data_IF_355628640893
#
_entry.id   IF_355628640893
#
_cell.length_a   1.000
_cell.length_b   1.000
_cell.length_c   1.000
_cell.angle_alpha   90.00
_cell.angle_beta   90.00
_cell.angle_gamma   90.00
#
_symmetry.space_group_name_H-M   'P 1'
#
loop_
_entity.id
_entity.type
_entity.pdbx_description
1 polymer ?
#
# COMPACT_ATOMS: atom_id res chain seq x y z
N UNK A 1 8.66 -3.40 -18.83
CA UNK A 1 9.62 -3.70 -18.33
C UNK A 1 9.39 -3.66 -16.65
N UNK A 2 9.06 -4.47 -16.10
CA UNK A 2 8.82 -4.15 -14.69
C UNK A 2 9.68 -4.00 -13.92
N UNK A 3 9.28 -3.16 -12.98
CA UNK A 3 9.93 -2.36 -11.72
C UNK A 3 8.92 -3.21 -10.86
N UNK A 4 9.06 -4.20 -10.18
CA UNK A 4 8.87 -4.51 -8.99
C UNK A 4 9.88 -5.04 -8.13
N UNK A 5 11.12 -4.33 -7.81
CA UNK A 5 12.12 -4.90 -6.87
C UNK A 5 11.65 -4.91 -5.78
N UNK A 6 10.73 -4.99 -5.00
CA UNK A 6 10.74 -5.75 -3.86
C UNK A 6 11.63 -6.90 -3.30
N UNK A 7 12.79 -6.06 -2.41
CA UNK A 7 13.86 -7.06 -1.75
C UNK A 7 13.61 -7.07 -0.05
N UNK A 8 13.12 -8.28 0.00
CA UNK A 8 12.43 -8.69 1.31
C UNK A 8 14.37 -8.68 2.01
N UNK A 9 14.23 -7.23 3.18
CA UNK A 9 15.12 -7.45 3.97
C UNK A 9 14.77 -7.47 5.66
N UNK A 10 15.23 -8.25 5.92
CA UNK A 10 14.63 -8.24 7.62
C UNK A 10 16.53 -7.53 7.84
N UNK A 11 16.03 -6.06 8.77
CA UNK A 11 17.18 -5.42 9.40
C UNK A 11 16.59 -5.31 11.01
N UNK A 12 17.85 -5.13 11.71
CA UNK A 12 17.61 -4.74 13.32
C UNK A 12 17.97 -3.25 13.24
N UNK A 13 17.57 -2.47 13.85
CA UNK A 13 18.14 -0.92 13.99
C UNK A 13 18.58 -0.96 15.43
N UNK A 14 20.21 -0.38 15.31
CA UNK A 14 20.14 0.13 15.87
C UNK A 14 20.72 1.96 15.77
N UNK A 15 20.24 3.22 16.99
CA UNK A 15 20.97 4.43 16.43
C UNK A 15 20.44 4.82 15.42
N UNK A 16 19.30 4.18 14.62
CA UNK A 16 18.58 4.76 13.54
C UNK A 16 19.33 4.03 12.10
N UNK A 17 20.52 3.07 12.12
CA UNK A 17 21.26 2.51 11.32
C UNK A 17 20.17 1.18 11.10
N UNK A 18 19.67 0.88 10.26
CA UNK A 18 19.93 -0.35 9.34
C UNK A 18 20.85 -1.08 9.40
N UNK A 19 21.01 -2.20 10.59
CA UNK A 19 22.01 -3.22 10.30
C UNK A 19 21.36 -4.87 9.89
N UNK A 20 22.16 -4.97 8.52
CA UNK A 20 21.56 -6.12 7.98
C UNK A 20 21.93 -7.55 8.08
N UNK A 21 22.84 -7.82 9.27
CA UNK A 21 23.41 -8.92 10.14
C UNK A 21 22.48 -10.23 10.14
N UNK A 22 20.99 -9.94 9.93
CA UNK A 22 20.34 -11.42 10.86
C UNK A 22 18.37 -11.31 9.77
N UNK A 23 18.95 -11.47 8.82
CA UNK A 23 17.68 -12.49 8.70
C UNK A 23 17.47 -13.30 9.07
N UNK A 24 16.35 -13.42 10.09
CA UNK A 24 15.96 -15.01 10.77
C UNK A 24 15.40 -16.03 9.58
N UNK A 25 16.65 -16.85 8.97
CA UNK A 25 15.80 -17.81 8.11
C UNK A 25 15.05 -18.77 8.62
N UNK A 26 14.64 -18.74 9.87
CA UNK A 26 13.01 -19.58 10.92
C UNK A 26 11.99 -18.74 9.82
N UNK A 27 12.04 -17.88 9.88
CA UNK A 27 10.62 -17.51 9.20
C UNK A 27 10.30 -17.62 7.73
N UNK A 28 9.45 -18.56 7.75
CA UNK A 28 8.80 -19.15 6.75
C UNK A 28 7.95 -17.90 5.54
N UNK A 29 7.80 -16.73 5.92
CA UNK A 29 7.63 -15.61 5.22
C UNK A 29 8.03 -14.00 5.62
N UNK A 30 7.71 -13.43 4.92
CA UNK A 30 7.86 -12.16 4.76
C UNK A 30 6.99 -11.07 5.64
N UNK A 31 7.55 -10.06 6.17
CA UNK A 31 7.02 -9.68 7.18
C UNK A 31 7.29 -8.23 6.91
N UNK A 32 6.23 -6.86 7.00
CA UNK A 32 5.98 -5.80 7.15
C UNK A 32 7.25 -5.38 8.27
N UNK A 33 7.83 -4.75 8.28
CA UNK A 33 8.77 -3.95 9.73
C UNK A 33 8.30 -2.45 9.47
N UNK A 34 8.44 -1.39 8.33
CA UNK A 34 7.63 -0.36 7.98
C UNK A 34 6.88 -0.02 6.66
N UNK A 35 6.28 1.00 6.96
CA UNK A 35 5.22 1.49 5.86
C UNK A 35 4.65 2.46 6.00
N UNK A 36 4.50 3.86 4.68
CA UNK A 36 3.58 4.69 4.83
C UNK A 36 3.03 5.11 3.71
N UNK A 37 1.75 5.51 3.52
CA UNK A 37 0.95 5.87 2.46
C UNK A 37 -0.11 4.52 2.33
N UNK A 38 -1.44 4.66 1.86
CA UNK A 38 -2.06 4.18 1.07
C UNK A 38 -1.45 3.36 -0.12
N UNK A 39 -1.64 2.11 -0.34
CA UNK A 39 -1.76 1.93 -1.74
C UNK A 39 -2.62 2.41 -3.08
N UNK A 40 -2.38 2.80 -4.54
CA UNK A 40 -2.65 3.50 -4.92
C UNK A 40 -3.66 2.50 -5.41
N UNK A 41 -4.90 2.88 -5.44
CA UNK A 41 -6.30 2.03 -6.39
C UNK A 41 -5.64 1.44 -7.59
N UNK A 42 -5.71 0.38 -7.50
CA UNK A 42 -5.97 -0.51 -8.73
C UNK A 42 -6.31 0.27 -10.06
N UNK A 43 -5.76 0.51 -11.64
CA UNK A 43 -5.77 0.88 -12.57
C UNK A 43 -6.56 2.37 -12.63
N UNK A 44 -5.51 3.03 -11.15
CA UNK A 44 -6.16 4.65 -11.24
C UNK A 44 -5.25 5.27 -12.06
N UNK A 45 -4.64 4.86 -13.15
CA UNK A 45 -3.90 5.77 -14.43
C UNK A 45 -2.37 6.34 -13.96
N UNK A 46 -2.02 5.20 -13.44
CA UNK A 46 -0.31 5.91 -12.31
C UNK A 46 -0.97 6.62 -11.40
N UNK A 47 0.42 7.58 -11.12
CA UNK A 47 0.44 8.61 -9.29
C UNK A 47 -0.73 9.30 -9.82
N UNK A 48 -0.61 10.75 -11.02
CA UNK A 48 -1.64 11.36 -11.51
C UNK A 48 -3.04 10.72 -11.21
N UNK A 49 -3.64 9.94 -11.98
CA UNK A 49 -5.00 9.38 -11.79
C UNK A 49 -5.44 8.92 -10.61
N UNK A 50 -4.30 8.72 -9.59
CA UNK A 50 -4.71 8.14 -7.77
C UNK A 50 -5.14 9.96 -7.25
N UNK A 51 -3.98 10.68 -8.00
CA UNK A 51 -4.42 11.72 -7.42
C UNK A 51 -5.71 13.18 -7.49
N UNK A 52 -5.56 12.67 -8.84
CA UNK A 52 -6.79 12.72 -9.19
C UNK A 52 -8.41 12.12 -8.83
N UNK A 53 -8.71 11.14 -8.43
CA UNK A 53 -9.37 10.23 -8.01
C UNK A 53 -9.06 10.90 -6.52
N UNK A 54 -8.64 10.94 -5.58
CA UNK A 54 -8.11 11.41 -3.89
C UNK A 54 -9.00 13.05 -4.25
N UNK A 55 -8.61 14.08 -5.14
CA UNK A 55 -8.90 15.33 -5.22
C UNK A 55 -10.33 15.47 -5.47
N UNK A 56 -10.98 14.54 -6.31
CA UNK A 56 -12.42 14.47 -6.78
C UNK A 56 -13.50 13.68 -5.68
N UNK A 57 -12.87 13.03 -4.75
CA UNK A 57 -13.37 12.63 -3.55
C UNK A 57 -12.97 13.13 -2.69
N UNK A 58 -12.43 14.15 -2.43
CA UNK A 58 -12.59 15.48 -1.54
C UNK A 58 -13.07 16.38 -1.80
N UNK A 59 -13.64 16.92 -2.81
CA UNK A 59 -14.49 18.09 -3.01
C UNK A 59 -15.65 17.39 -3.78
N UNK A 60 -16.84 17.45 -2.63
CA UNK A 60 -18.07 17.13 -2.86
C UNK A 60 -19.10 17.86 -4.03
N UNK A 61 -18.32 19.15 -4.54
CA UNK A 61 -19.30 20.19 -5.23
C UNK A 61 -18.62 19.57 -7.00
N UNK A 62 -18.01 18.55 -6.95
CA UNK A 62 -17.05 18.02 -8.29
C UNK A 62 -18.26 17.22 -8.82
N UNK A 63 -18.63 17.26 -10.05
CA UNK A 63 -19.86 16.86 -10.47
C UNK A 63 -19.51 15.47 -11.05
N UNK A 64 -17.89 14.68 -10.87
CA UNK A 64 -17.79 13.58 -10.73
C UNK A 64 -17.72 12.99 -9.51
N UNK A 65 -17.86 13.51 -8.46
CA UNK A 65 -17.31 13.23 -6.93
C UNK A 65 -18.79 11.73 -6.68
N UNK A 66 -20.00 11.80 -7.06
CA UNK A 66 -20.49 10.48 -6.90
C UNK A 66 -20.23 9.37 -7.95
N UNK A 67 -20.32 9.80 -9.20
CA UNK A 67 -19.91 8.46 -9.75
C UNK A 67 -18.33 7.87 -9.12
N UNK A 68 -16.88 8.49 -8.83
CA UNK A 68 -16.10 7.96 -8.26
C UNK A 68 -16.45 7.75 -6.77
N UNK A 69 -17.15 8.13 -6.53
CA UNK A 69 -17.08 7.63 -5.09
C UNK A 69 -17.90 6.39 -5.19
N UNK A 70 -18.95 6.27 -5.98
CA UNK A 70 -19.45 4.81 -6.10
C UNK A 70 -18.90 3.76 -7.07
N UNK A 71 -17.33 3.88 -7.80
CA UNK A 71 -16.56 3.38 -8.63
C UNK A 71 -15.36 3.08 -7.47
N UNK A 72 -14.86 4.04 -6.43
CA UNK A 72 -14.29 3.69 -5.06
C UNK A 72 -15.07 2.82 -4.36
N UNK A 73 -16.36 2.67 -4.12
CA UNK A 73 -16.92 1.91 -3.25
C UNK A 73 -17.23 0.73 -3.69
N UNK A 74 -16.89 0.48 -4.97
CA UNK A 74 -17.04 -1.11 -5.62
C UNK A 74 -15.56 -1.65 -5.51
N UNK A 75 -14.72 -0.88 -5.61
CA UNK A 75 -13.62 -1.28 -5.89
C UNK A 75 -12.88 -1.53 -3.98
N UNK A 76 -12.90 -0.83 -2.82
CA UNK A 76 -12.60 -0.79 -1.48
C UNK A 76 -13.85 -0.91 -0.40
N UNK A 77 -15.19 -1.52 -1.26
CA UNK A 77 -15.52 -1.37 0.43
C UNK A 77 -16.37 0.03 0.55
N UNK A 78 -15.47 1.12 0.29
CA UNK A 78 -15.33 2.47 0.88
C UNK A 78 -15.59 3.63 -0.03
N UNK A 79 -16.49 4.47 -0.39
CA UNK A 79 -16.38 5.81 -0.88
C UNK A 79 -15.40 6.71 -0.60
N UNK A 80 -14.38 6.32 0.47
CA UNK A 80 -13.17 7.10 0.51
C UNK A 80 -12.32 6.59 0.85
N UNK A 81 -11.23 7.54 0.38
CA UNK A 81 -9.65 6.94 0.13
C UNK A 81 -9.14 8.05 1.34
N UNK A 82 -8.33 7.23 1.96
CA UNK A 82 -7.51 8.07 2.97
C UNK A 82 -6.00 8.19 2.50
N UNK A 83 -5.36 8.78 1.94
CA UNK A 83 -3.83 8.41 0.85
C UNK A 83 -2.53 8.29 2.19
N UNK A 84 -3.14 8.30 3.69
CA UNK A 84 -2.05 8.30 4.44
C UNK A 84 -2.29 7.67 5.54
N UNK A 85 -3.07 6.47 4.72
CA UNK A 85 -3.75 5.29 5.80
C UNK A 85 -3.11 3.88 5.26
N UNK A 86 -2.09 3.46 6.35
CA UNK A 86 -1.10 2.99 6.42
C UNK A 86 -1.47 1.46 7.38
N UNK A 87 -0.75 0.30 6.82
CA UNK A 87 -1.50 -0.39 8.18
C UNK A 87 -1.15 -2.25 8.11
N UNK A 88 0.66 -1.91 8.80
CA UNK A 88 1.40 -3.07 9.14
C UNK A 88 1.07 -4.54 8.81
N UNK A 89 0.24 -4.46 10.19
CA UNK A 89 -0.47 -5.87 9.95
C UNK A 89 -0.68 -6.39 8.96
N UNK A 90 -1.65 -5.62 8.33
CA UNK A 90 -2.64 -5.91 6.87
C UNK A 90 -1.52 -6.46 5.94
N UNK A 91 -0.45 -5.23 5.60
CA UNK A 91 0.75 -5.67 4.89
C UNK A 91 1.47 -6.70 5.26
N UNK A 92 1.86 -7.26 5.97
CA UNK A 92 2.33 -8.43 6.70
C UNK A 92 1.66 -9.39 6.15
N UNK A 93 0.16 -9.59 6.69
CA UNK A 93 -0.73 -10.71 6.27
C UNK A 93 -0.94 -11.00 5.02
N UNK A 94 -0.80 -9.76 3.80
CA UNK A 94 -0.39 -9.87 2.59
C UNK A 94 0.61 -10.64 2.16
N UNK A 95 1.72 -10.38 2.75
CA UNK A 95 2.84 -10.75 2.35
C UNK A 95 3.20 -12.13 2.55
N UNK A 96 2.60 -12.87 4.10
CA UNK A 96 2.64 -13.96 4.09
C UNK A 96 1.53 -14.87 3.11
N UNK A 97 1.05 -14.48 2.32
CA UNK A 97 0.50 -15.04 1.26
C UNK A 97 1.09 -14.76 -0.08
N UNK A 98 2.02 -14.49 -0.54
CA UNK A 98 2.67 -14.18 -1.43
C UNK A 98 4.15 -15.34 -1.77
N UNK A 99 4.05 -16.33 -0.56
CA UNK A 99 4.98 -17.33 -0.38
C UNK A 99 4.60 -18.78 -1.73
N UNK A 100 4.66 -18.56 -2.89
CA UNK A 100 4.91 -20.16 -3.79
C UNK A 100 6.42 -20.47 -3.65
N UNK A 101 6.45 -21.89 -2.81
CA UNK A 101 6.63 -22.78 -2.88
C UNK A 101 8.06 -22.89 -4.18
#
# INVERSE_FOLDING_TARGET
MGWLNCHTHHYSTEDGRIITSKVDKSLKYSICVEGAFACPLEDSGRLEGYKNIIDILNDKSNPEHEHIAEWTKDFTGSSYCDPNRFNEKEATRRLAKLRTD
#
